data_IF_360450333238
#
_entry.id   IF_360450333238
#
_cell.length_a   1.000
_cell.length_b   1.000
_cell.length_c   1.000
_cell.angle_alpha   90.00
_cell.angle_beta   90.00
_cell.angle_gamma   90.00
#
_symmetry.space_group_name_H-M   'P 1'
#
loop_
_entity.id
_entity.type
_entity.pdbx_description
1 polymer ?
#
# COMPACT_ATOMS: atom_id res chain seq x y z
N UNK A 1 -50.76 6.18 -22.84
CA UNK A 1 -50.05 6.27 -21.68
C UNK A 1 -49.16 6.83 -22.13
N UNK A 2 -48.33 7.58 -21.22
CA UNK A 2 -46.96 8.45 -21.22
C UNK A 2 -45.41 8.14 -21.44
N UNK A 3 -44.99 8.15 -22.56
CA UNK A 3 -42.99 8.79 -22.77
C UNK A 3 -42.45 7.93 -22.11
N UNK A 4 -41.06 6.98 -22.84
CA UNK A 4 -40.13 7.98 -22.78
C UNK A 4 -39.02 7.19 -23.75
N UNK A 5 -38.26 7.58 -24.59
CA UNK A 5 -37.01 7.99 -25.11
C UNK A 5 -36.16 8.10 -24.38
N UNK A 6 -35.38 7.39 -24.06
CA UNK A 6 -33.82 7.56 -23.78
C UNK A 6 -33.05 6.40 -23.98
N UNK A 7 -32.42 6.00 -25.12
CA UNK A 7 -30.94 6.70 -25.58
C UNK A 7 -30.38 6.37 -24.37
N UNK A 8 -28.77 5.97 -25.11
CA UNK A 8 -27.54 6.28 -24.36
C UNK A 8 -27.28 5.04 -23.08
N UNK A 9 -26.68 3.83 -23.01
CA UNK A 9 -25.07 4.49 -23.27
C UNK A 9 -24.45 2.90 -23.63
N UNK A 10 -24.05 2.51 -24.78
CA UNK A 10 -23.21 1.71 -24.81
C UNK A 10 -22.12 2.13 -24.66
N UNK A 11 -21.55 2.68 -23.19
CA UNK A 11 -20.26 3.24 -23.31
C UNK A 11 -19.15 2.07 -21.86
N UNK A 12 -18.03 1.69 -22.40
CA UNK A 12 -17.38 1.04 -22.45
C UNK A 12 -16.74 -0.10 -21.30
N UNK A 13 -16.32 -1.02 -21.15
CA UNK A 13 -15.40 -1.93 -20.39
C UNK A 13 -14.40 -0.79 -19.72
N UNK A 14 -15.11 -0.07 -18.85
CA UNK A 14 -14.61 0.36 -17.65
C UNK A 14 -14.60 -0.44 -16.65
N UNK A 15 -13.41 -1.69 -16.60
CA UNK A 15 -12.96 -2.15 -15.88
C UNK A 15 -12.53 -0.98 -14.46
N UNK A 16 -13.33 -1.11 -13.94
CA UNK A 16 -13.52 -0.01 -12.29
C UNK A 16 -12.37 -0.58 -11.82
N UNK A 17 -11.29 -0.29 -12.16
CA UNK A 17 -9.85 -0.19 -11.18
C UNK A 17 -10.78 0.33 -9.80
N UNK A 18 -11.11 -0.70 -8.83
CA UNK A 18 -11.02 -0.30 -7.54
C UNK A 18 -9.92 0.43 -7.19
N UNK A 19 -9.95 1.65 -7.58
CA UNK A 19 -8.69 2.92 -7.05
C UNK A 19 -8.56 1.90 -5.45
N UNK A 20 -7.80 1.35 -4.96
CA UNK A 20 -7.91 1.04 -3.59
C UNK A 20 -7.70 2.33 -3.41
N UNK A 21 -8.91 2.89 -2.45
CA UNK A 21 -9.27 4.09 -1.23
C UNK A 21 -8.10 3.92 -0.79
N UNK A 22 -6.49 4.57 -0.71
CA UNK A 22 -5.54 4.78 -0.55
C UNK A 22 -5.89 4.98 1.59
N UNK A 23 -6.23 3.85 1.58
CA UNK A 23 -7.20 4.33 3.35
C UNK A 23 -6.09 4.58 4.23
N UNK A 24 -6.06 6.07 4.60
CA UNK A 24 -5.28 6.69 5.49
C UNK A 24 -4.21 6.22 6.27
N UNK A 25 -3.08 6.34 5.67
CA UNK A 25 -1.76 6.55 6.55
C UNK A 25 -1.73 6.17 7.82
N UNK A 26 -2.51 7.21 8.54
CA UNK A 26 -3.11 7.25 9.53
C UNK A 26 -4.00 6.22 10.97
N UNK A 27 -4.68 5.78 10.03
CA UNK A 27 -5.55 4.81 10.48
C UNK A 27 -4.90 3.47 10.71
N UNK A 28 -3.54 3.01 9.74
CA UNK A 28 -3.00 2.05 9.70
C UNK A 28 -1.71 1.91 10.86
N UNK A 29 -1.62 3.31 11.88
CA UNK A 29 -0.65 3.41 12.92
C UNK A 29 -1.35 3.08 14.14
N UNK A 30 -2.83 3.07 14.40
CA UNK A 30 -3.11 2.73 15.89
C UNK A 30 -3.34 1.51 15.84
N UNK A 31 -3.03 -0.21 15.16
CA UNK A 31 -3.46 -1.33 15.73
C UNK A 31 -1.78 -1.81 15.44
N UNK A 32 -1.29 -1.08 15.12
CA UNK A 32 0.12 -1.99 13.95
C UNK A 32 1.33 -2.12 15.22
N UNK A 33 1.94 -2.94 15.41
CA UNK A 33 3.04 -2.85 16.79
C UNK A 33 3.96 -2.13 15.63
N UNK A 34 5.07 -1.29 16.57
CA UNK A 34 6.01 -0.26 16.23
C UNK A 34 6.94 -0.56 14.99
N UNK A 35 7.48 -1.56 15.18
CA UNK A 35 8.10 -2.10 14.02
C UNK A 35 7.43 -1.97 12.70
N UNK A 36 5.99 -2.44 12.46
CA UNK A 36 5.14 -2.33 11.30
C UNK A 36 4.46 -0.97 10.71
N UNK A 37 4.64 -0.11 12.00
CA UNK A 37 4.33 1.02 11.83
C UNK A 37 5.57 1.86 11.47
N UNK A 38 6.95 1.75 11.53
CA UNK A 38 7.73 2.38 11.31
C UNK A 38 7.94 1.88 9.52
N UNK A 39 7.78 0.99 9.28
CA UNK A 39 8.00 -0.17 7.78
C UNK A 39 6.45 0.73 7.29
N UNK A 40 5.58 0.73 7.95
CA UNK A 40 4.49 2.03 6.94
C UNK A 40 4.71 2.92 6.55
N UNK A 41 5.37 3.65 7.57
CA UNK A 41 5.67 5.03 7.57
C UNK A 41 7.20 4.87 6.09
N UNK A 42 7.91 3.88 6.14
CA UNK A 42 8.96 3.69 5.19
C UNK A 42 8.67 3.76 3.89
N UNK A 43 7.64 3.57 3.57
CA UNK A 43 6.54 3.04 2.60
C UNK A 43 5.51 4.61 2.05
N UNK A 44 5.88 5.36 2.74
CA UNK A 44 5.14 6.30 2.68
C UNK A 44 5.87 7.26 1.14
N UNK A 45 4.63 7.85 0.13
CA UNK A 45 5.40 8.40 -0.88
C UNK A 45 6.03 7.33 -2.29
N UNK A 46 5.72 6.15 -1.88
CA UNK A 46 6.02 5.06 -2.85
C UNK A 46 4.42 5.06 -3.77
N UNK A 47 4.18 4.97 -4.80
CA UNK A 47 2.88 5.00 -5.35
C UNK A 47 3.16 3.78 -6.54
N UNK A 48 3.61 2.62 -5.67
CA UNK A 48 3.61 1.24 -6.42
C UNK A 48 2.43 0.83 -5.72
N UNK A 49 1.62 -0.41 -6.53
CA UNK A 49 0.36 -0.68 -6.21
C UNK A 49 0.62 -1.75 -5.15
N UNK A 50 1.96 -2.48 -5.04
CA UNK A 50 2.81 -3.36 -4.22
C UNK A 50 2.96 -2.70 -2.62
N UNK A 51 2.73 -1.76 -2.65
CA UNK A 51 3.33 -0.51 -1.58
C UNK A 51 1.65 -0.81 -0.66
N UNK A 52 0.41 -0.92 -1.24
CA UNK A 52 -0.50 -1.08 -0.58
C UNK A 52 -0.63 -2.00 -0.12
N UNK A 53 -0.09 -3.21 -1.01
CA UNK A 53 -0.08 -4.81 -0.38
C UNK A 53 0.37 -4.84 0.59
N UNK A 54 1.48 -4.42 0.74
CA UNK A 54 3.06 -4.82 1.63
C UNK A 54 2.02 -4.09 3.10
N UNK A 55 1.68 -3.33 3.16
CA UNK A 55 0.83 -2.29 4.31
C UNK A 55 -0.11 -2.77 4.82
N UNK A 56 -0.72 -3.83 3.92
CA UNK A 56 -1.74 -4.07 4.57
C UNK A 56 -1.72 -5.75 5.01
N UNK A 57 -0.46 -6.44 4.89
CA UNK A 57 0.24 -7.10 5.70
C UNK A 57 0.81 -7.21 6.74
N UNK A 58 1.83 -5.94 6.60
CA UNK A 58 1.94 -5.31 8.05
C UNK A 58 1.09 -4.78 9.29
N UNK A 59 -0.24 -4.68 8.84
CA UNK A 59 -1.30 -4.53 9.64
C UNK A 59 -1.93 -6.05 10.33
N UNK A 60 -1.80 -6.94 9.89
CA UNK A 60 -2.79 -7.80 9.97
C UNK A 60 -0.85 -8.66 10.55
N UNK A 61 0.13 -8.69 10.49
CA UNK A 61 1.51 -9.15 10.67
C UNK A 61 1.73 -9.30 11.98
N UNK A 62 1.59 -9.77 13.21
CA UNK A 62 2.22 -10.28 14.69
C UNK A 62 2.91 -11.06 15.18
N UNK A 63 3.36 -11.54 14.01
CA UNK A 63 4.94 -12.56 13.89
C UNK A 63 5.78 -12.23 13.37
N UNK A 64 6.76 -12.54 13.89
CA UNK A 64 8.53 -11.78 14.44
C UNK A 64 9.08 -12.41 12.28
N UNK A 65 8.61 -13.58 12.45
CA UNK A 65 9.42 -13.99 11.07
C UNK A 65 9.02 -13.82 10.23
N UNK A 66 7.63 -13.51 9.82
CA UNK A 66 6.56 -12.81 8.74
C UNK A 66 7.51 -11.58 8.58
N UNK A 67 7.38 -10.87 9.63
CA UNK A 67 7.99 -9.16 9.66
C UNK A 67 9.27 -8.47 9.67
N UNK A 68 10.25 -9.99 9.60
CA UNK A 68 11.40 -9.82 8.92
C UNK A 68 11.42 -10.04 7.36
N UNK A 69 10.32 -11.18 6.80
CA UNK A 69 10.08 -10.92 5.49
C UNK A 69 9.50 -10.18 4.92
N UNK A 70 8.57 -9.16 5.51
CA UNK A 70 7.75 -8.45 5.18
C UNK A 70 8.94 -6.87 4.64
N UNK A 71 9.80 -6.70 5.60
CA UNK A 71 11.01 -5.60 5.87
C UNK A 71 12.12 -6.07 4.87
N UNK A 72 12.37 -7.53 4.67
CA UNK A 72 13.09 -7.94 3.13
C UNK A 72 12.13 -7.11 1.63
N UNK A 73 10.52 -7.66 1.75
CA UNK A 73 10.32 -7.05 0.80
C UNK A 73 10.05 -5.37 0.36
N UNK A 74 10.25 -5.10 1.16
CA UNK A 74 9.76 -3.30 1.41
C UNK A 74 11.24 -2.81 1.28
N UNK A 75 12.25 -3.57 1.70
CA UNK A 75 13.66 -2.56 1.44
C UNK A 75 13.83 -3.31 -0.28
N UNK A 76 13.33 -4.29 -0.77
CA UNK A 76 13.63 -4.29 -2.41
C UNK A 76 12.34 -3.11 -2.72
N UNK A 77 11.24 -3.41 -2.64
CA UNK A 77 10.73 -2.50 -3.19
C UNK A 77 11.19 -0.89 -2.87
N UNK A 78 11.45 -0.79 -2.19
CA UNK A 78 12.01 1.27 -2.23
C UNK A 78 13.39 1.15 -2.61
N UNK A 79 14.30 0.26 -3.26
CA UNK A 79 15.32 0.07 -3.62
C UNK A 79 15.34 0.12 -5.01
N UNK A 80 14.03 -0.61 -5.84
CA UNK A 80 13.73 -0.75 -6.99
C UNK A 80 12.90 0.85 -7.27
N UNK A 81 12.40 1.52 -6.03
CA UNK A 81 11.69 2.57 -6.48
C UNK A 81 12.35 3.74 -6.43
N UNK A 82 13.67 4.05 -5.25
CA UNK A 82 14.00 5.11 -5.31
C UNK A 82 15.24 4.39 -5.14
N UNK A 83 15.98 3.83 -5.02
CA UNK A 83 17.63 3.12 -4.87
C UNK A 83 17.53 2.75 -3.66
N UNK A 84 18.35 1.78 -3.47
CA UNK A 84 19.30 1.49 -2.59
C UNK A 84 19.61 2.03 -0.87
N UNK A 85 19.96 3.41 -1.73
CA UNK A 85 20.42 4.46 -0.58
C UNK A 85 19.76 5.03 -0.04
N UNK A 86 18.82 5.18 -0.38
CA UNK A 86 17.48 5.88 0.51
C UNK A 86 16.47 4.76 0.81
N UNK A 87 16.45 3.24 0.65
CA UNK A 87 15.82 2.47 1.24
C UNK A 87 16.47 2.07 2.21
N UNK A 88 17.89 2.10 2.67
CA UNK A 88 18.67 1.91 3.84
C UNK A 88 18.44 3.03 5.06
N UNK A 89 18.96 4.70 4.30
CA UNK A 89 17.79 5.61 5.15
C UNK A 89 16.60 5.38 5.41
N UNK A 90 15.53 4.58 5.25
CA UNK A 90 14.28 4.60 5.42
C UNK A 90 13.86 3.54 6.25
N UNK A 91 14.92 2.84 6.09
CA UNK A 91 15.13 1.28 7.36
C UNK A 91 16.26 1.38 8.40
N UNK A 92 17.06 2.50 8.29
CA UNK A 92 17.72 2.41 9.26
C UNK A 92 17.02 2.58 10.96
N UNK A 93 16.02 3.19 10.91
CA UNK A 93 15.70 3.76 11.88
C UNK A 93 14.90 2.36 12.56
N UNK A 94 14.79 1.73 12.23
CA UNK A 94 14.20 0.02 12.44
C UNK A 94 15.41 -0.57 12.68
N UNK A 95 16.44 -0.63 12.58
CA UNK A 95 17.75 -1.50 13.11
C UNK A 95 17.98 -1.32 14.56
#
# INVERSE_FOLDING_TARGET
MIQRLKDRDRLPMLHHVDSPDFADSETALTEACPEAAALIQALRGCQHPRSGRLMARLRDCQDEARMNDLRAEIFQLLALSFGRAEAERRLHPLQ
#
